data_IF_430649920380
#
_entry.id   IF_430649920380
#
_cell.length_a   1.000
_cell.length_b   1.000
_cell.length_c   1.000
_cell.angle_alpha   90.00
_cell.angle_beta   90.00
_cell.angle_gamma   90.00
#
_symmetry.space_group_name_H-M   'P 1'
#
loop_
_entity.id
_entity.type
_entity.pdbx_description
1 polymer ?
#
# COMPACT_ATOMS: atom_id res chain seq x y z
N UNK A 1 2.07 -27.15 -9.51
CA UNK A 1 2.03 -25.80 -8.49
C UNK A 1 2.52 -24.65 -10.01
N UNK A 2 2.26 -23.91 -9.89
CA UNK A 2 2.48 -22.55 -11.35
C UNK A 2 4.00 -21.60 -10.86
N UNK A 3 4.54 -21.59 -11.72
CA UNK A 3 5.67 -21.35 -11.59
C UNK A 3 6.05 -19.69 -10.40
N UNK A 4 6.49 -20.00 -8.98
CA UNK A 4 6.60 -18.51 -8.40
C UNK A 4 7.21 -17.54 -8.98
N UNK A 5 6.35 -16.30 -9.45
CA UNK A 5 6.89 -15.36 -9.91
C UNK A 5 8.29 -14.72 -9.54
N UNK A 6 9.61 -14.98 -9.60
CA UNK A 6 10.20 -13.80 -8.60
C UNK A 6 10.01 -12.83 -9.79
N UNK A 7 9.43 -11.41 -8.56
CA UNK A 7 9.31 -10.35 -8.78
C UNK A 7 11.03 -10.05 -8.45
N UNK A 8 11.71 -9.36 -9.56
CA UNK A 8 12.93 -8.95 -9.22
C UNK A 8 12.74 -7.62 -8.08
N UNK A 9 13.80 -7.49 -7.18
CA UNK A 9 13.80 -6.61 -5.96
C UNK A 9 15.54 -6.54 -6.60
N UNK A 10 15.52 -4.75 -6.13
CA UNK A 10 16.61 -3.60 -5.81
C UNK A 10 16.00 -3.08 -4.50
N UNK A 11 16.91 -3.12 -3.64
CA UNK A 11 17.08 -2.75 -2.22
C UNK A 11 17.17 -1.61 -2.01
N UNK A 12 16.80 -0.19 -1.53
CA UNK A 12 17.09 0.72 -0.65
C UNK A 12 16.50 0.96 0.43
N UNK A 13 17.93 1.88 1.12
CA UNK A 13 17.70 1.99 2.30
C UNK A 13 18.07 3.90 2.57
N UNK A 14 17.13 4.17 3.25
CA UNK A 14 17.72 5.65 3.76
C UNK A 14 18.06 5.37 5.12
N UNK A 15 19.47 5.52 4.88
CA UNK A 15 20.28 5.90 6.07
C UNK A 15 20.95 7.49 6.66
N UNK A 16 20.14 7.73 7.76
CA UNK A 16 20.69 8.59 8.33
C UNK A 16 22.21 8.38 8.82
N UNK A 17 23.19 8.67 8.93
CA UNK A 17 24.66 8.85 8.66
C UNK A 17 25.60 8.87 7.36
N UNK A 18 26.26 9.48 7.66
CA UNK A 18 27.21 10.09 7.03
C UNK A 18 28.24 9.05 6.08
N UNK A 19 28.15 9.03 4.83
CA UNK A 19 28.80 8.26 4.21
C UNK A 19 28.60 7.20 3.43
N UNK A 20 28.59 7.67 2.07
CA UNK A 20 28.25 6.98 0.82
C UNK A 20 26.77 6.52 0.43
N UNK A 21 26.34 7.86 -0.36
CA UNK A 21 25.25 7.68 -1.05
C UNK A 21 24.12 6.58 -1.26
N UNK A 22 23.74 6.68 0.30
CA UNK A 22 22.31 6.50 0.56
C UNK A 22 21.02 7.42 -0.25
N UNK A 23 20.56 6.85 -1.06
CA UNK A 23 18.71 7.69 -1.84
C UNK A 23 17.94 8.00 -0.44
N UNK A 24 18.37 9.23 -0.16
CA UNK A 24 17.58 10.07 0.79
C UNK A 24 15.94 9.96 -0.10
N UNK A 25 15.99 9.93 -0.81
CA UNK A 25 14.45 9.75 -1.54
C UNK A 25 14.38 8.76 -2.57
N UNK A 26 13.47 7.84 -2.56
CA UNK A 26 13.29 6.65 -4.18
C UNK A 26 13.45 7.20 -4.85
N UNK A 27 13.88 6.35 -5.56
CA UNK A 27 14.20 7.12 -7.52
C UNK A 27 14.41 5.62 -8.08
N UNK A 28 13.15 5.07 -8.38
CA UNK A 28 12.74 3.86 -9.11
C UNK A 28 13.30 4.34 -10.97
N UNK A 29 13.44 3.31 -11.17
CA UNK A 29 13.79 3.08 -12.69
C UNK A 29 12.27 3.21 -13.38
N UNK A 30 12.12 2.93 -14.67
CA UNK A 30 11.00 3.21 -15.86
C UNK A 30 10.45 1.12 -15.54
N UNK A 31 9.23 1.14 -15.31
CA UNK A 31 8.24 -0.31 -14.62
C UNK A 31 8.49 -0.28 -13.23
N UNK A 32 9.67 -0.23 -12.45
CA UNK A 32 9.77 -0.25 -11.26
C UNK A 32 8.75 0.45 -10.04
N UNK A 33 8.59 0.40 -9.25
CA UNK A 33 7.61 0.44 -7.91
C UNK A 33 8.32 0.59 -6.79
N UNK A 34 7.65 1.63 -5.97
CA UNK A 34 8.52 1.75 -4.64
C UNK A 34 7.18 1.17 -3.77
N UNK A 35 8.13 -0.46 -2.87
CA UNK A 35 7.21 -1.07 -1.78
C UNK A 35 7.84 -0.73 -0.28
N UNK A 36 7.47 -0.51 0.83
CA UNK A 36 7.78 -0.15 2.04
C UNK A 36 8.00 -1.28 2.37
N UNK A 37 8.81 -1.68 3.28
CA UNK A 37 9.07 -2.76 3.95
C UNK A 37 8.23 -3.11 4.96
N UNK A 38 7.88 -2.36 5.65
CA UNK A 38 7.00 -2.69 6.77
C UNK A 38 5.48 -3.08 6.56
N UNK A 39 5.02 -3.59 5.00
CA UNK A 39 3.90 -3.53 4.37
C UNK A 39 4.07 -4.85 3.93
N UNK A 40 4.95 -5.89 3.92
CA UNK A 40 5.58 -6.95 3.81
C UNK A 40 4.64 -7.35 5.34
N UNK A 41 5.16 -7.20 6.41
CA UNK A 41 4.86 -7.34 8.05
C UNK A 41 3.67 -7.05 7.74
N UNK A 42 2.94 -6.30 7.61
CA UNK A 42 1.13 -6.34 7.29
C UNK A 42 0.72 -6.30 6.55
N UNK A 43 1.26 -7.26 5.87
CA UNK A 43 0.25 -8.76 4.53
C UNK A 43 0.18 -8.09 3.82
N UNK A 44 0.92 -7.65 2.75
CA UNK A 44 1.48 -6.97 1.56
C UNK A 44 1.98 -8.38 1.00
N UNK A 45 1.18 -8.87 -0.05
CA UNK A 45 1.13 -10.26 -0.71
C UNK A 45 2.18 -9.84 -1.99
N UNK A 46 2.49 -11.09 -2.77
CA UNK A 46 3.10 -11.01 -3.76
C UNK A 46 2.31 -11.73 -4.62
N UNK A 47 1.90 -11.69 -6.45
CA UNK A 47 1.45 -10.72 -6.53
C UNK A 47 0.59 -10.15 -5.82
N UNK A 48 0.68 -8.57 -6.27
CA UNK A 48 -0.18 -7.92 -5.60
C UNK A 48 -1.88 -8.07 -5.86
N UNK A 49 -2.55 -8.03 -4.41
CA UNK A 49 -3.93 -8.74 -4.55
C UNK A 49 -4.69 -7.69 -5.60
N UNK A 50 -5.58 -8.27 -6.48
CA UNK A 50 -6.70 -7.55 -7.46
C UNK A 50 -7.40 -6.46 -6.62
N UNK A 51 -7.93 -6.79 -5.56
CA UNK A 51 -8.70 -5.86 -4.64
C UNK A 51 -7.90 -4.97 -4.21
N UNK A 52 -6.62 -4.79 -3.53
CA UNK A 52 -5.63 -3.68 -3.91
C UNK A 52 -5.45 -2.75 -4.73
N UNK A 53 -5.16 -3.14 -5.95
CA UNK A 53 -4.81 -2.50 -6.87
C UNK A 53 -6.14 -1.74 -7.57
N UNK A 54 -7.48 -2.69 -7.46
CA UNK A 54 -8.38 -1.77 -7.63
C UNK A 54 -9.19 -0.54 -6.81
N UNK A 55 -8.39 -0.95 -5.63
CA UNK A 55 -8.86 0.22 -4.54
C UNK A 55 -7.52 1.26 -4.73
N UNK A 56 -6.31 0.87 -5.08
CA UNK A 56 -5.30 2.33 -5.58
C UNK A 56 -5.54 2.92 -6.41
N UNK A 57 -6.52 2.32 -7.78
CA UNK A 57 -7.32 2.94 -8.55
C UNK A 57 -8.52 3.93 -8.74
N UNK A 58 -8.79 3.18 -7.78
CA UNK A 58 -10.03 3.89 -7.52
C UNK A 58 -10.10 5.13 -6.88
N UNK A 59 -8.82 5.55 -5.79
CA UNK A 59 -9.03 6.47 -4.69
C UNK A 59 -7.77 6.88 -6.30
N UNK A 60 -6.94 6.65 -6.75
CA UNK A 60 -5.89 7.18 -7.54
C UNK A 60 -4.48 7.40 -6.97
N UNK A 61 -4.58 6.74 -6.09
CA UNK A 61 -3.21 6.56 -5.25
C UNK A 61 -2.13 5.85 -5.56
N UNK A 62 -1.21 5.77 -5.36
CA UNK A 62 0.36 4.90 -5.42
C UNK A 62 0.45 4.38 -4.04
N UNK A 63 1.07 2.97 -4.21
CA UNK A 63 1.30 1.82 -3.16
C UNK A 63 1.62 2.42 -2.03
N UNK A 64 3.36 3.58 -1.81
CA UNK A 64 3.34 4.53 -0.83
C UNK A 64 2.94 5.84 -0.25
N UNK A 65 1.72 5.84 -0.54
CA UNK A 65 0.77 6.77 -0.21
C UNK A 65 0.18 6.57 1.00
N UNK A 66 -0.15 5.10 1.56
CA UNK A 66 -0.91 4.08 1.73
C UNK A 66 -0.23 4.20 3.62
N UNK A 67 -0.89 4.05 4.84
CA UNK A 67 0.10 3.60 5.65
C UNK A 67 0.28 1.97 6.08
N UNK A 68 0.63 1.73 6.90
CA UNK A 68 1.29 0.37 7.26
C UNK A 68 -0.08 -0.13 7.76
N UNK A 69 -0.29 0.65 8.41
CA UNK A 69 -2.12 0.16 9.01
C UNK A 69 -2.85 -0.09 8.18
N UNK A 70 -2.95 1.18 7.26
CA UNK A 70 -3.90 0.63 5.75
C UNK A 70 -3.87 -0.68 5.05
N UNK A 71 -2.68 -1.28 4.98
CA UNK A 71 -2.24 -2.71 4.42
C UNK A 71 -2.96 -3.60 5.21
N UNK A 72 -2.92 -3.15 6.42
CA UNK A 72 -3.02 -4.54 7.71
C UNK A 72 -4.81 -4.63 7.16
N UNK A 73 -5.24 -3.32 7.29
CA UNK A 73 -6.79 -3.31 7.23
C UNK A 73 -7.02 -4.20 5.64
N UNK A 74 -6.28 -3.54 4.60
CA UNK A 74 -6.29 -4.30 3.37
C UNK A 74 -6.87 -5.54 3.84
N UNK A 75 -5.32 -6.58 3.77
CA UNK A 75 -5.06 -7.67 4.32
C UNK A 75 -5.92 -8.26 4.76
N UNK A 76 -6.36 -8.03 6.13
CA UNK A 76 -7.45 -8.59 6.86
C UNK A 76 -8.61 -8.68 6.22
N UNK A 77 -8.86 -7.45 5.67
CA UNK A 77 -10.16 -7.82 4.81
C UNK A 77 -10.22 -8.52 3.76
N UNK A 78 -9.73 -8.83 2.71
CA UNK A 78 -9.14 -9.80 1.65
C UNK A 78 -9.48 -10.80 2.42
N UNK A 79 -8.76 -11.53 3.55
CA UNK A 79 -8.33 -12.54 4.32
C UNK A 79 -10.14 -13.25 4.65
N UNK A 80 -10.60 -11.83 5.21
CA UNK A 80 -11.61 -12.34 5.71
C UNK A 80 -13.11 -13.13 4.75
N UNK A 81 -12.49 -12.08 4.10
CA UNK A 81 -13.87 -12.30 2.71
C UNK A 81 -13.54 -14.03 1.99
N UNK A 82 -12.53 -13.83 1.69
CA UNK A 82 -11.60 -15.26 0.64
C UNK A 82 -11.44 -16.76 1.24
N UNK A 83 -11.09 -16.85 2.85
CA UNK A 83 -10.57 -17.58 3.67
C UNK A 83 -11.91 -17.77 4.27
N UNK A 84 -12.66 -16.50 5.06
CA UNK A 84 -13.49 -17.51 6.27
C UNK A 84 -15.06 -17.16 5.38
N UNK A 85 -15.26 -16.44 4.59
CA UNK A 85 -16.35 -16.19 3.81
C UNK A 85 -16.69 -16.77 3.12
N UNK A 86 -15.58 -17.26 2.59
CA UNK A 86 -15.45 -17.96 0.42
C UNK A 86 -16.35 -16.94 0.17
N UNK A 87 -15.91 -15.55 -0.14
CA UNK A 87 -16.77 -14.67 -1.16
C UNK A 87 -15.79 -13.87 -2.08
N UNK A 88 -15.56 -13.26 -2.83
CA UNK A 88 -14.59 -12.12 -3.59
C UNK A 88 -14.44 -11.30 -2.55
N UNK A 89 -13.43 -10.67 -2.42
CA UNK A 89 -12.90 -9.46 -1.65
C UNK A 89 -13.80 -8.25 -3.08
N UNK A 90 -15.34 -7.34 -2.42
CA UNK A 90 -15.31 -6.44 -2.86
C UNK A 90 -16.00 -5.34 -2.84
N UNK A 91 -15.91 -4.36 -3.73
CA UNK A 91 -15.13 -2.98 -3.25
C UNK A 91 -16.90 -2.31 -2.58
N UNK A 92 -17.86 -3.05 -2.65
CA UNK A 92 -18.98 -2.42 -2.02
C UNK A 92 -19.30 -2.88 -0.41
N UNK A 93 -18.62 -3.81 -0.69
CA UNK A 93 -19.15 -4.19 1.41
C UNK A 93 -17.47 -3.63 1.90
N UNK A 94 -16.31 -3.44 0.91
CA UNK A 94 -15.19 -2.52 1.58
C UNK A 94 -15.88 -1.04 2.20
N UNK A 95 -16.49 -0.50 1.26
CA UNK A 95 -17.18 0.84 1.86
C UNK A 95 -17.73 1.06 2.63
N UNK A 96 -18.82 0.04 3.00
CA UNK A 96 -19.83 0.21 4.08
C UNK A 96 -18.79 -0.09 5.21
N UNK A 97 -16.98 -0.64 5.23
CA UNK A 97 -16.69 -0.95 6.70
C UNK A 97 -15.73 0.00 7.09
N UNK A 98 -15.01 0.93 5.79
CA UNK A 98 -14.11 1.20 5.85
C UNK A 98 -14.09 2.49 5.06
N UNK A 99 -13.34 3.57 5.45
CA UNK A 99 -13.05 5.40 4.63
C UNK A 99 -11.66 5.46 4.55
N UNK A 100 -11.34 6.36 3.33
CA UNK A 100 -9.70 6.70 3.22
C UNK A 100 -9.99 8.33 3.92
N UNK A 101 -8.86 8.53 4.78
CA UNK A 101 -8.51 9.41 5.62
C UNK A 101 -7.70 10.21 5.24
N UNK A 102 -7.43 11.39 4.81
CA UNK A 102 -5.93 12.21 4.15
C UNK A 102 -4.85 12.07 5.55
N UNK A 103 -3.72 11.56 5.67
CA UNK A 103 -3.20 11.50 6.97
C UNK A 103 -2.45 13.21 6.57
N UNK A 104 -2.22 14.40 7.05
CA UNK A 104 -1.30 15.59 7.29
C UNK A 104 0.09 15.08 7.78
N UNK A 105 1.09 14.81 7.22
CA UNK A 105 2.28 15.08 8.18
C UNK A 105 3.35 16.11 7.67
N UNK A 106 3.02 16.52 8.87
CA UNK A 106 3.91 17.89 8.30
C UNK A 106 5.64 17.48 8.30
N UNK A 107 6.03 17.68 7.45
CA UNK A 107 7.55 17.64 7.07
C UNK A 107 7.50 16.53 6.02
N UNK A 108 6.70 15.71 5.64
CA UNK A 108 7.16 14.32 4.77
C UNK A 108 7.21 15.16 3.15
N UNK A 109 8.43 15.22 2.66
CA UNK A 109 8.95 15.79 1.14
C UNK A 109 8.21 14.70 0.45
N UNK A 110 8.19 13.67 0.69
CA UNK A 110 6.98 12.59 -0.11
C UNK A 110 6.13 12.68 0.46
N UNK A 111 4.78 12.12 0.10
CA UNK A 111 3.70 12.03 0.47
C UNK A 111 3.32 10.27 0.79
N UNK A 112 4.42 9.60 1.44
CA UNK A 112 4.16 8.66 1.92
C UNK A 112 3.37 8.72 3.27
N UNK A 113 2.40 7.54 2.80
CA UNK A 113 1.68 7.29 4.08
C UNK A 113 0.76 8.63 4.69
N UNK A 114 0.32 9.49 3.26
CA UNK A 114 -0.66 10.60 3.09
C UNK A 114 -1.98 10.02 3.01
N UNK A 115 -2.43 9.09 3.08
CA UNK A 115 -3.76 8.21 3.16
C UNK A 115 -3.58 7.40 3.98
N UNK A 116 -4.81 7.01 4.83
CA UNK A 116 -4.85 6.32 5.74
C UNK A 116 -6.45 5.59 5.53
N UNK A 117 -6.41 4.56 6.21
CA UNK A 117 -7.74 3.59 6.20
C UNK A 117 -8.39 3.79 7.60
N UNK A 118 -9.22 3.87 7.65
CA UNK A 118 -10.23 3.88 9.04
C UNK A 118 -11.15 3.54 8.65
N UNK A 119 -11.58 2.30 10.04
CA UNK A 119 -13.19 1.64 10.22
C UNK A 119 -13.89 2.61 10.41
N UNK A 120 -15.23 2.45 9.69
CA UNK A 120 -16.38 3.51 10.20
C UNK A 120 -16.41 3.01 11.41
N UNK A 121 -16.84 4.37 12.10
CA UNK A 121 -18.13 3.79 13.62
C UNK A 121 -19.02 2.97 13.27
N UNK A 122 -19.24 2.54 14.82
CA UNK A 122 -20.74 1.45 14.54
C UNK A 122 -20.24 0.09 13.90
N UNK A 123 -19.82 0.01 13.08
CA UNK A 123 -19.52 -1.06 12.05
C UNK A 123 -19.21 -2.32 13.17
N UNK A 124 -19.54 -3.73 12.85
CA UNK A 124 -19.09 -4.77 14.07
C UNK A 124 -18.07 -5.55 12.89
N UNK A 125 -17.24 -4.96 12.46
CA UNK A 125 -16.26 -5.26 12.08
C UNK A 125 -14.62 -5.75 13.45
N UNK A 126 -14.05 -6.61 12.90
CA UNK A 126 -12.89 -7.57 13.86
C UNK A 126 -12.91 -6.19 15.36
N UNK A 127 -12.71 -6.21 16.37
CA UNK A 127 -11.95 -5.24 17.28
C UNK A 127 -10.61 -5.14 17.39
N UNK A 128 -10.20 -4.43 17.37
CA UNK A 128 -8.60 -4.47 17.91
C UNK A 128 -8.25 -2.94 16.56
N UNK A 129 -6.82 -2.46 17.54
CA UNK A 129 -6.31 -1.29 17.22
C UNK A 129 -5.02 -2.05 16.47
N UNK A 130 -5.22 -1.46 15.35
CA UNK A 130 -3.61 -2.16 14.81
C UNK A 130 -2.31 -1.32 16.03
N UNK A 131 -1.46 -2.03 15.85
CA UNK A 131 0.00 -1.47 16.60
C UNK A 131 0.23 -0.41 15.72
N UNK A 132 0.72 0.26 16.13
CA UNK A 132 1.79 1.79 15.92
C UNK A 132 2.19 1.45 14.79
N UNK A 133 3.02 1.50 13.84
CA UNK A 133 4.11 1.58 12.69
C UNK A 133 5.00 1.87 13.92
N UNK A 134 6.56 2.09 13.42
CA UNK A 134 7.71 3.14 13.95
C UNK A 134 7.44 4.18 13.17
N UNK A 135 7.93 5.26 14.30
CA UNK A 135 8.18 6.64 13.44
C UNK A 135 8.84 7.13 12.34
N UNK A 136 9.67 5.63 11.98
CA UNK A 136 10.51 5.89 10.79
C UNK A 136 10.79 4.38 9.94
N UNK A 137 9.14 4.12 10.19
CA UNK A 137 8.74 3.22 8.84
C UNK A 137 8.86 3.64 7.57
N UNK A 138 8.78 5.12 7.11
CA UNK A 138 8.78 5.09 5.38
C UNK A 138 10.58 5.20 4.99
N UNK A 139 11.30 4.46 6.39
CA UNK A 139 13.11 4.61 6.04
C UNK A 139 13.19 3.53 5.34
N UNK A 140 13.01 2.36 4.99
CA UNK A 140 13.07 0.93 4.48
C UNK A 140 12.37 0.95 3.38
N UNK A 141 12.60 0.94 1.65
CA UNK A 141 11.87 0.37 0.72
C UNK A 141 12.47 -0.54 0.15
N UNK A 142 12.02 -1.11 -1.18
CA UNK A 142 12.51 -1.30 -1.84
C UNK A 142 11.74 -1.44 -2.83
N UNK A 143 12.63 -1.43 -4.56
CA UNK A 143 12.28 -1.43 -5.70
C UNK A 143 11.42 -2.69 -6.62
N UNK A 144 10.33 -2.74 -6.74
CA UNK A 144 9.76 -4.18 -7.57
C UNK A 144 9.27 -3.88 -9.11
N UNK A 145 9.48 -4.69 -9.64
CA UNK A 145 8.62 -4.94 -11.35
C UNK A 145 7.15 -4.93 -11.00
N UNK A 146 6.50 -3.95 -11.70
CA UNK A 146 4.91 -4.22 -11.48
C UNK A 146 4.34 -5.28 -12.88
N UNK A 147 4.65 -6.58 -12.23
CA UNK A 147 4.12 -7.90 -13.23
C UNK A 147 2.39 -7.94 -13.33
N UNK A 148 2.33 -7.18 -14.47
CA UNK A 148 1.24 -7.06 -15.17
C UNK A 148 0.55 -8.33 -14.74
N UNK A 149 -0.80 -8.98 -13.74
CA UNK A 149 -1.64 -9.82 -13.73
C UNK A 149 -2.76 -10.26 -15.38
N UNK A 150 -2.56 -11.41 -15.53
CA UNK A 150 -2.93 -11.85 -16.72
C UNK A 150 -4.60 -11.60 -16.89
N UNK A 151 -5.50 -10.76 -15.81
CA UNK A 151 -6.64 -10.54 -15.32
C UNK A 151 -7.24 -9.09 -16.48
N UNK A 152 -8.67 -9.45 -16.63
CA UNK A 152 -9.20 -7.97 -17.63
C UNK A 152 -9.10 -6.94 -16.61
N UNK A 153 -8.97 -7.05 -15.04
CA UNK A 153 -9.01 -5.84 -14.25
C UNK A 153 -7.00 -5.24 -14.55
N UNK A 154 -6.72 -5.72 -15.52
CA UNK A 154 -4.65 -6.15 -15.30
C UNK A 154 -4.13 -4.38 -15.29
N UNK A 155 -5.00 -3.37 -15.14
CA UNK A 155 -3.90 -1.93 -14.54
C UNK A 155 -3.22 -1.99 -13.74
N UNK A 156 -1.43 -1.86 -13.99
CA UNK A 156 -0.14 -1.81 -13.31
C UNK A 156 -1.10 -0.61 -12.36
N UNK A 157 0.13 -1.35 -11.07
CA UNK A 157 0.09 0.47 -10.29
C UNK A 157 0.82 1.17 -10.96
N UNK A 158 0.73 2.97 -10.39
CA UNK A 158 0.97 3.97 -11.23
C UNK A 158 2.24 3.91 -10.88
N UNK A 159 2.87 4.95 -11.95
CA UNK A 159 4.02 4.92 -11.37
C UNK A 159 4.42 5.86 -10.11
N UNK A 160 5.77 6.14 -9.84
CA UNK A 160 6.03 6.87 -8.88
C UNK A 160 6.10 8.22 -9.02
N UNK A 161 5.72 9.00 -8.06
CA UNK A 161 5.25 10.36 -8.14
C UNK A 161 5.48 11.38 -6.77
N UNK A 162 6.42 11.87 -6.75
CA UNK A 162 6.80 12.49 -5.11
C UNK A 162 5.80 14.01 -5.07
N UNK A 163 4.47 14.00 -6.09
CA UNK A 163 3.98 15.08 -6.01
C UNK A 163 2.83 15.05 -4.72
N UNK A 164 2.80 16.10 -4.11
CA UNK A 164 1.94 16.06 -3.13
C UNK A 164 0.41 15.91 -3.62
N UNK A 165 -0.37 14.96 -3.05
CA UNK A 165 -1.50 13.92 -2.96
C UNK A 165 -2.25 15.29 -3.08
N UNK A 166 -3.48 15.31 -4.36
CA UNK A 166 -4.22 16.24 -4.40
C UNK A 166 -5.51 15.96 -3.85
N UNK A 167 -6.24 16.85 -2.58
CA UNK A 167 -7.42 16.41 -2.09
C UNK A 167 -8.55 16.37 -3.58
N UNK A 168 -9.13 14.84 -3.70
CA UNK A 168 -10.30 14.87 -4.21
C UNK A 168 -11.14 14.99 -3.11
N UNK A 169 -12.13 15.69 -3.95
CA UNK A 169 -13.63 16.24 -3.26
C UNK A 169 -14.34 15.17 -3.30
N UNK A 170 -14.00 13.86 -3.31
CA UNK A 170 -14.56 12.27 -2.83
C UNK A 170 -14.00 11.30 -2.33
N UNK A 171 -13.50 11.87 -0.93
CA UNK A 171 -12.83 11.04 0.05
C UNK A 171 -13.77 11.08 1.27
#
# INVERSE_FOLDING_TARGET
>A
LPPAYMVPIRAGIATYSGGEQAESVPNPSQGERVCLVPYLIRGLGFPIHPFLRGLLEFYGLQLHNLTPASILHIAGFVALCELFLGIEAHFVLWKRLFCLVPCSHEGSIYQVGGAEIWRIAGTGYLSGTPKKASEDWPSEWFYMEDVPLPDPIGRGLLEFNNAPLKKRRSW
#
